data_IF_250694330161
#
_entry.id   IF_250694330161
#
_cell.length_a   1.000
_cell.length_b   1.000
_cell.length_c   1.000
_cell.angle_alpha   90.00
_cell.angle_beta   90.00
_cell.angle_gamma   90.00
#
_symmetry.space_group_name_H-M   'P 1'
#
loop_
_entity.id
_entity.type
_entity.pdbx_description
1 polymer ?
#
# COMPACT_ATOMS: atom_id res chain seq x y z
N UNK A 1 24.20 -2.01 -5.18
CA UNK A 1 24.14 -3.06 -6.23
C UNK A 1 23.14 -2.20 -6.74
N UNK A 2 23.09 -1.57 -7.84
CA UNK A 2 21.65 -0.73 -8.78
C UNK A 2 20.92 -1.56 -8.70
N UNK A 3 19.81 -1.01 -8.44
CA UNK A 3 17.73 -1.40 -9.10
C UNK A 3 17.00 -0.43 -9.07
N UNK A 4 17.57 0.13 -10.63
CA UNK A 4 17.03 0.85 -11.31
C UNK A 4 16.37 -0.39 -11.75
N UNK A 5 15.16 -1.06 -11.26
CA UNK A 5 14.11 -1.28 -11.76
C UNK A 5 13.16 -0.44 -11.98
N UNK A 6 13.44 -0.86 -14.00
CA UNK A 6 12.06 -0.40 -14.95
C UNK A 6 10.97 -1.65 -14.31
N UNK A 7 10.14 -0.78 -14.16
CA UNK A 7 8.53 -1.25 -14.17
C UNK A 7 8.42 -2.16 -14.96
N UNK A 8 7.99 -3.42 -14.69
CA UNK A 8 7.55 -4.52 -15.85
C UNK A 8 6.69 -3.42 -16.86
N UNK A 9 7.46 -3.90 -18.27
CA UNK A 9 6.40 -3.44 -19.53
C UNK A 9 5.69 -1.52 -19.20
N UNK A 10 6.63 -0.74 -18.72
CA UNK A 10 6.22 0.30 -18.31
C UNK A 10 6.88 0.84 -18.98
N UNK A 11 6.90 2.34 -20.17
CA UNK A 11 7.90 3.47 -20.01
C UNK A 11 8.90 3.92 -18.47
N UNK A 12 9.84 4.33 -18.82
CA UNK A 12 10.48 4.66 -17.94
C UNK A 12 9.86 6.08 -16.81
N UNK A 13 9.14 6.72 -17.58
CA UNK A 13 8.25 7.59 -17.19
C UNK A 13 6.95 7.85 -16.77
N UNK A 14 6.49 6.42 -16.61
CA UNK A 14 4.79 5.97 -16.41
C UNK A 14 4.97 6.67 -14.60
N UNK A 15 4.20 7.81 -14.66
CA UNK A 15 3.57 7.64 -12.99
C UNK A 15 2.19 7.32 -12.95
N UNK A 16 2.05 7.21 -11.61
CA UNK A 16 0.37 7.44 -11.53
C UNK A 16 0.23 7.94 -10.24
N UNK A 17 -0.90 9.26 -9.90
CA UNK A 17 -1.26 9.55 -9.55
C UNK A 17 -1.89 8.92 -7.93
N UNK A 18 -1.47 8.71 -6.66
CA UNK A 18 -2.16 7.93 -5.96
C UNK A 18 -2.34 8.84 -4.70
N UNK A 19 -3.68 9.03 -4.32
CA UNK A 19 -4.11 9.99 -2.69
C UNK A 19 -3.51 9.35 -1.66
N UNK A 20 -3.04 10.33 -1.13
CA UNK A 20 -2.29 10.15 -0.07
C UNK A 20 -3.03 10.69 1.14
N UNK A 21 -3.61 9.84 2.26
CA UNK A 21 -4.40 10.25 3.42
C UNK A 21 -3.72 11.97 3.98
N UNK A 22 -4.21 12.66 3.98
CA UNK A 22 -3.62 13.76 5.46
C UNK A 22 -2.89 13.22 6.69
N UNK A 23 -3.13 12.54 7.42
CA UNK A 23 -2.34 12.07 8.13
C UNK A 23 -1.16 11.62 7.81
N UNK A 24 -0.61 10.41 6.68
CA UNK A 24 0.56 10.36 6.24
C UNK A 24 1.25 11.07 5.55
N UNK A 25 0.22 12.31 4.90
CA UNK A 25 1.29 13.30 4.65
C UNK A 25 1.91 14.28 5.70
N UNK A 26 0.99 14.40 6.83
CA UNK A 26 2.16 14.87 7.92
C UNK A 26 3.30 14.29 8.43
N UNK A 27 3.09 13.19 8.55
CA UNK A 27 4.24 12.07 8.88
C UNK A 27 5.35 11.84 7.92
N UNK A 28 5.04 12.13 6.77
CA UNK A 28 5.87 12.08 5.39
C UNK A 28 6.23 13.53 5.60
N UNK A 29 5.93 14.43 5.76
CA UNK A 29 6.42 15.87 6.08
C UNK A 29 7.54 16.08 7.31
N UNK A 30 6.90 15.24 8.48
CA UNK A 30 7.67 15.51 9.46
C UNK A 30 9.17 14.47 9.29
N UNK A 31 8.83 13.37 9.21
CA UNK A 31 9.98 12.52 8.29
C UNK A 31 11.27 13.37 7.67
N UNK A 32 10.66 14.33 6.60
CA UNK A 32 11.85 14.86 5.76
C UNK A 32 12.42 16.45 6.74
N UNK A 33 11.25 16.88 7.37
CA UNK A 33 11.52 17.73 8.32
C UNK A 33 13.04 17.25 9.58
N UNK A 34 13.14 15.84 9.65
CA UNK A 34 13.39 15.00 10.78
C UNK A 34 14.73 14.95 10.18
N UNK A 35 14.77 14.19 8.38
CA UNK A 35 16.01 13.62 8.26
C UNK A 35 16.08 14.17 7.22
N UNK A 36 15.43 15.07 6.02
CA UNK A 36 16.27 15.88 5.29
C UNK A 36 15.71 14.35 3.97
N UNK A 37 16.30 14.53 3.04
CA UNK A 37 16.29 14.10 1.72
C UNK A 37 17.45 13.47 0.81
N UNK A 38 17.36 12.48 0.10
CA UNK A 38 18.61 12.27 -0.21
C UNK A 38 18.99 13.33 -1.45
N UNK A 39 20.44 13.60 -2.07
CA UNK A 39 20.29 14.56 -3.47
C UNK A 39 19.60 13.94 -4.51
N UNK A 40 19.19 12.84 -4.79
CA UNK A 40 18.21 12.27 -5.66
C UNK A 40 16.71 12.86 -5.37
N UNK A 41 16.37 13.21 -4.42
CA UNK A 41 15.17 12.91 -3.67
C UNK A 41 14.54 12.05 -2.98
N UNK A 42 15.17 11.28 -2.58
CA UNK A 42 14.45 10.00 -1.73
C UNK A 42 14.49 10.41 -0.56
N UNK A 43 13.06 9.58 -0.63
CA UNK A 43 12.62 10.01 1.08
C UNK A 43 12.99 9.10 2.08
N UNK A 44 13.73 8.02 1.73
CA UNK A 44 13.81 6.98 2.41
C UNK A 44 15.17 6.02 2.38
N UNK A 45 16.18 6.04 2.91
CA UNK A 45 17.31 5.64 3.13
C UNK A 45 18.30 5.11 4.12
N UNK A 46 19.09 4.51 4.00
CA UNK A 46 20.32 3.64 5.16
C UNK A 46 20.72 4.85 5.55
N UNK A 47 21.99 4.56 6.57
CA UNK A 47 22.46 5.49 6.90
C UNK A 47 23.39 6.17 6.17
N UNK A 48 24.32 5.37 4.99
CA UNK A 48 25.17 5.99 4.41
C UNK A 48 24.25 6.29 3.07
N UNK A 49 23.27 6.61 3.30
CA UNK A 49 22.36 7.61 1.80
C UNK A 49 22.33 6.58 0.79
N UNK A 50 22.59 5.21 0.78
CA UNK A 50 21.86 4.23 0.22
C UNK A 50 20.74 3.89 0.05
N UNK A 51 20.05 3.59 -0.72
CA UNK A 51 18.58 2.30 -0.97
C UNK A 51 19.00 1.57 0.22
N UNK A 52 17.57 1.47 0.94
CA UNK A 52 17.25 0.60 2.04
C UNK A 52 16.98 -0.57 2.31
N UNK A 53 18.37 -1.96 1.91
CA UNK A 53 18.63 -2.68 2.12
C UNK A 53 17.18 -4.04 2.39
N UNK A 54 16.61 -4.73 1.24
CA UNK A 54 15.56 -6.02 1.79
C UNK A 54 16.06 -6.59 3.10
N UNK A 55 17.00 -6.79 3.69
CA UNK A 55 17.16 -6.99 5.02
C UNK A 55 16.56 -5.96 6.24
N UNK A 56 17.53 -5.08 6.27
CA UNK A 56 16.44 -4.21 6.90
C UNK A 56 15.43 -3.64 7.25
N UNK A 57 14.66 -3.87 5.91
CA UNK A 57 13.05 -3.29 5.35
C UNK A 57 12.46 -4.34 6.47
N UNK A 58 12.97 -5.89 6.05
CA UNK A 58 12.27 -6.61 6.68
C UNK A 58 13.05 -7.01 8.45
N UNK A 59 13.39 -6.52 9.10
CA UNK A 59 13.78 -6.40 10.33
C UNK A 59 12.86 -5.12 10.86
N UNK A 60 12.93 -3.69 10.19
CA UNK A 60 11.79 -2.80 10.53
C UNK A 60 10.51 -3.43 10.14
N UNK A 61 10.23 -3.79 9.23
CA UNK A 61 8.90 -4.27 9.15
C UNK A 61 8.69 -5.43 10.20
N UNK A 62 9.21 -6.27 10.25
CA UNK A 62 8.82 -7.06 12.29
C UNK A 62 9.19 -6.44 13.55
N UNK A 63 9.29 -5.34 13.64
CA UNK A 63 9.79 -4.60 14.31
C UNK A 63 8.12 -3.49 14.66
N UNK A 64 8.24 -3.43 13.59
CA UNK A 64 6.78 -2.54 12.88
C UNK A 64 5.74 -3.32 13.37
N UNK A 65 5.75 -4.37 13.50
CA UNK A 65 4.38 -5.50 13.22
C UNK A 65 4.06 -5.80 15.19
N UNK A 66 5.17 -5.74 15.85
CA UNK A 66 5.71 -5.44 16.92
C UNK A 66 4.80 -4.89 17.97
N UNK A 67 5.38 -3.54 17.45
CA UNK A 67 4.64 -1.86 18.39
C UNK A 67 3.14 -2.09 17.82
N UNK A 68 2.59 -2.59 16.36
CA UNK A 68 1.29 -2.41 16.01
C UNK A 68 -0.01 -3.65 16.89
N UNK A 69 0.54 -4.64 16.30
CA UNK A 69 -0.64 -5.74 16.24
C UNK A 69 0.00 -6.07 18.29
N UNK A 70 -1.11 -7.14 18.22
CA UNK A 70 -1.43 -7.43 19.97
C UNK A 70 -0.64 -9.25 19.42
N UNK A 71 0.26 -9.95 20.94
CA UNK A 71 0.31 -11.09 20.51
C UNK A 71 -0.22 -12.10 19.55
N UNK A 72 -1.80 -12.07 20.03
CA UNK A 72 -2.54 -13.31 18.90
C UNK A 72 -2.36 -12.95 17.39
N UNK A 73 -3.37 -11.30 17.59
CA UNK A 73 -2.76 -10.92 16.10
C UNK A 73 -1.11 -11.31 15.49
N UNK A 74 -0.43 -10.86 16.05
CA UNK A 74 1.12 -11.22 15.37
C UNK A 74 1.33 -13.08 15.32
N UNK A 75 0.92 -13.88 15.74
CA UNK A 75 1.00 -15.40 15.83
C UNK A 75 0.09 -15.47 14.99
N UNK A 76 -1.19 -15.07 14.82
CA UNK A 76 -2.25 -15.49 13.10
C UNK A 76 -0.89 -15.32 11.58
N UNK A 77 -0.55 -14.95 11.84
CA UNK A 77 0.60 -13.85 10.41
C UNK A 77 -0.21 -13.14 9.94
N UNK A 78 -0.90 -12.29 10.61
CA UNK A 78 -1.78 -11.11 10.14
C UNK A 78 -0.60 -9.74 9.52
N UNK A 79 -0.35 -9.77 8.65
CA UNK A 79 0.24 -8.82 7.98
C UNK A 79 1.92 -9.40 8.00
N UNK A 80 1.58 -10.45 7.60
CA UNK A 80 2.98 -11.44 7.58
C UNK A 80 4.13 -10.78 6.99
N UNK A 81 4.12 -10.42 5.54
CA UNK A 81 4.70 -9.79 4.66
C UNK A 81 4.14 -7.94 4.66
N UNK A 82 4.82 -7.10 4.11
CA UNK A 82 4.76 -5.94 3.93
C UNK A 82 3.85 -5.78 2.52
N UNK A 83 3.71 -6.35 1.61
CA UNK A 83 2.58 -7.06 0.48
C UNK A 83 1.17 -6.84 0.67
N UNK A 84 1.28 -7.74 2.12
CA UNK A 84 -0.26 -7.94 2.64
C UNK A 84 -1.19 -6.35 2.82
N UNK A 85 0.00 -5.40 2.78
CA UNK A 85 -1.11 -4.23 3.36
C UNK A 85 -1.34 -3.50 1.98
N UNK A 86 -0.69 -4.22 1.01
CA UNK A 86 -1.15 -3.37 -0.29
C UNK A 86 -2.29 -4.50 -0.80
N UNK A 87 -2.40 -5.45 -0.46
CA UNK A 87 -3.93 -5.77 -0.80
C UNK A 87 -5.21 -5.44 -0.03
N UNK A 88 -4.81 -5.09 1.36
CA UNK A 88 -5.47 -4.69 2.31
C UNK A 88 -5.91 -3.05 1.83
N UNK A 89 -4.89 -2.21 1.49
CA UNK A 89 -5.49 -1.14 1.04
C UNK A 89 -6.62 -1.26 -0.47
N UNK A 90 -6.40 -2.31 -1.05
CA UNK A 90 -6.80 -2.15 -2.58
C UNK A 90 -8.50 -2.76 -2.00
N UNK A 91 -8.68 -3.57 -1.20
CA UNK A 91 -9.91 -4.32 -0.81
C UNK A 91 -10.39 -2.68 0.17
N UNK A 92 -9.70 -1.78 1.19
CA UNK A 92 -10.54 -0.89 1.87
C UNK A 92 -10.87 0.40 0.80
N UNK A 93 -10.20 0.15 -0.40
CA UNK A 93 -10.54 1.36 -1.62
C UNK A 93 -12.10 0.90 -1.95
N UNK A 94 -11.94 -0.31 -2.66
CA UNK A 94 -13.39 -1.26 -3.25
C UNK A 94 -14.40 -1.49 -1.83
N UNK A 95 -14.20 -1.23 -1.03
CA UNK A 95 -15.29 -1.45 0.25
C UNK A 95 -15.61 -0.17 0.45
N UNK A 96 -14.94 0.52 0.32
CA UNK A 96 -15.52 2.26 0.69
C UNK A 96 -15.87 2.98 -1.04
N UNK A 97 -16.01 1.75 -1.80
CA UNK A 97 -16.95 2.40 -2.86
C UNK A 97 -15.96 2.88 -4.32
N UNK A 98 -14.86 3.33 -3.85
CA UNK A 98 -14.29 3.28 -4.90
C UNK A 98 -14.06 2.68 -6.79
N UNK A 99 -14.17 3.46 -7.45
CA UNK A 99 -14.80 2.99 -8.84
C UNK A 99 -13.56 1.63 -8.96
N UNK A 100 -13.98 0.52 -9.46
CA UNK A 100 -12.86 -0.56 -9.51
C UNK A 100 -11.76 -0.47 -10.73
N UNK A 101 -12.01 0.19 -11.94
CA UNK A 101 -10.82 1.19 -12.76
C UNK A 101 -9.82 1.83 -12.14
N UNK A 102 -10.69 3.01 -11.41
CA UNK A 102 -10.05 3.96 -10.49
C UNK A 102 -8.86 3.02 -9.24
N UNK A 103 -9.23 2.13 -8.66
CA UNK A 103 -8.37 1.14 -7.81
C UNK A 103 -7.26 0.60 -8.41
N UNK A 104 -7.68 -0.05 -9.71
CA UNK A 104 -6.69 -0.94 -10.62
C UNK A 104 -5.78 -0.44 -11.27
N UNK A 105 -5.94 1.38 -11.53
CA UNK A 105 -5.00 2.39 -11.93
C UNK A 105 -4.20 2.80 -10.47
N UNK A 106 -4.72 3.29 -9.79
CA UNK A 106 -4.13 3.29 -8.89
C UNK A 106 -3.27 2.27 -8.20
N UNK A 107 -3.80 1.01 -8.11
CA UNK A 107 -2.73 -0.13 -8.01
C UNK A 107 -1.66 -0.30 -9.09
N UNK A 108 -1.86 0.01 -10.15
CA UNK A 108 -1.16 0.31 -11.63
C UNK A 108 -0.93 -1.68 -11.88
N UNK A 109 -1.86 -2.21 -11.92
CA UNK A 109 -2.56 -3.47 -12.35
C UNK A 109 -3.35 -3.08 -13.11
N UNK A 110 -3.96 -4.79 -14.32
CA UNK A 110 -5.02 -4.31 -15.09
C UNK A 110 -6.29 -4.43 -14.30
N UNK A 111 -7.83 -4.32 -15.20
CA UNK A 111 -8.70 -4.68 -14.15
C UNK A 111 -9.38 -5.65 -14.30
N UNK A 112 -8.70 -6.42 -15.08
CA UNK A 112 -8.76 -8.07 -15.40
C UNK A 112 -8.11 -8.45 -14.02
N UNK A 113 -6.89 -7.92 -13.94
CA UNK A 113 -6.13 -8.64 -12.58
C UNK A 113 -6.96 -8.62 -11.46
N UNK A 114 -7.24 -7.23 -11.35
CA UNK A 114 -7.87 -6.63 -10.05
C UNK A 114 -9.35 -7.59 -10.07
N UNK A 115 -10.37 -7.71 -11.16
CA UNK A 115 -10.79 -8.85 -10.44
C UNK A 115 -10.99 -10.30 -10.47
N UNK A 116 -10.10 -10.64 -11.31
CA UNK A 116 -9.45 -12.02 -10.75
C UNK A 116 -9.06 -11.93 -9.67
N UNK A 117 -8.47 -11.02 -8.55
CA UNK A 117 -8.20 -11.65 -7.37
C UNK A 117 -9.07 -10.79 -6.37
N UNK A 118 -10.29 -10.37 -6.70
CA UNK A 118 -11.35 -9.52 -5.92
C UNK A 118 -12.51 -9.64 -6.12
N UNK A 119 -13.07 -10.50 -7.21
CA UNK A 119 -13.93 -10.97 -7.53
C UNK A 119 -15.19 -11.70 -6.40
N UNK A 120 -14.95 -12.31 -5.65
CA UNK A 120 -15.44 -12.68 -4.73
C UNK A 120 -16.10 -11.77 -3.55
N UNK A 121 -15.45 -10.72 -2.98
CA UNK A 121 -15.25 -8.90 -2.49
C UNK A 121 -16.04 -8.22 -3.09
N UNK A 122 -16.31 -8.27 -4.39
CA UNK A 122 -17.18 -7.74 -5.41
C UNK A 122 -18.44 -7.85 -5.66
N UNK A 123 -19.08 -9.91 -5.40
CA UNK A 123 -19.86 -10.00 -5.39
C UNK A 123 -20.68 -9.83 -4.21
N UNK A 124 -19.95 -10.02 -2.88
CA UNK A 124 -20.43 -9.83 -1.80
C UNK A 124 -21.32 -8.08 -1.94
N UNK A 125 -20.41 -7.59 -2.02
CA UNK A 125 -20.55 -6.02 -2.21
C UNK A 125 -21.31 -5.72 -3.37
N UNK A 126 -21.94 -6.36 -4.30
CA UNK A 126 -23.02 -6.00 -5.32
C UNK A 126 -24.14 -6.92 -5.06
N UNK A 127 -24.37 -7.60 -3.93
CA UNK A 127 -25.33 -7.93 -3.05
C UNK A 127 -25.41 -7.26 -2.00
N UNK A 128 -24.71 -7.13 -1.10
CA UNK A 128 -25.08 -5.99 -0.25
C UNK A 128 -25.85 -4.12 -0.43
N UNK A 129 -24.64 -3.81 -1.65
CA UNK A 129 -25.19 -2.90 -2.37
C UNK A 129 -27.24 -2.59 -3.17
N UNK A 130 -27.22 -3.91 -3.24
CA UNK A 130 -28.82 -4.07 -3.84
C UNK A 130 -29.24 -4.43 -2.54
N UNK A 131 -29.27 -4.60 -1.22
CA UNK A 131 -29.61 -5.27 -0.36
C UNK A 131 -30.16 -3.76 0.39
N UNK A 132 -30.13 -2.28 -0.05
CA UNK A 132 -29.95 -0.98 0.88
C UNK A 132 -29.36 -0.81 1.52
N UNK A 133 -28.12 -1.15 1.76
CA UNK A 133 -27.23 -0.70 2.69
C UNK A 133 -27.21 0.96 2.55
N UNK A 134 -28.11 1.49 3.88
CA UNK A 134 -28.29 2.70 4.75
C UNK A 134 -29.12 1.87 6.28
N UNK A 135 -27.67 1.91 7.11
CA UNK A 135 -28.42 2.20 8.42
C UNK A 135 -27.54 3.22 9.12
N UNK A 136 -27.52 4.36 8.95
CA UNK A 136 -26.38 5.19 9.93
C UNK A 136 -26.24 4.67 11.63
N UNK A 137 -24.56 4.44 11.67
CA UNK A 137 -24.47 4.28 13.09
C UNK A 137 -22.81 4.95 13.22
#
# INVERSE_FOLDING_TARGET
>A
MHEVHSLKSRAASATRPVPIPPPFVRMLRAHVKRFGVAPDGRLFRNQVGNYVDAAAYGITWARAREHALTPTERTSGLAKRPHELRHAGISFWLYSGVDPAECARRAGQSIEVLFRHYAKFLDGFRAWSRAGGVEDA
#
